data_IF_399555757570
#
_entry.id   IF_399555757570
#
_cell.length_a   1.000
_cell.length_b   1.000
_cell.length_c   1.000
_cell.angle_alpha   90.00
_cell.angle_beta   90.00
_cell.angle_gamma   90.00
#
_symmetry.space_group_name_H-M   'P 1'
#
loop_
_entity.id
_entity.type
_entity.pdbx_description
1 polymer ?
#
# COMPACT_ATOMS: atom_id res chain seq x y z
N UNK A 1 -21.77 4.08 36.92
CA UNK A 1 -20.87 3.58 35.24
C UNK A 1 -19.58 3.67 35.58
N UNK A 2 -18.75 2.86 36.30
CA UNK A 2 -17.26 3.00 36.24
C UNK A 2 -17.18 1.79 35.09
N UNK A 3 -16.30 2.70 34.07
CA UNK A 3 -15.44 1.82 33.08
C UNK A 3 -14.09 1.72 33.29
N UNK A 4 -14.14 0.74 33.17
CA UNK A 4 -12.95 0.14 33.64
C UNK A 4 -11.48 0.84 33.17
N UNK A 5 -10.82 1.66 33.78
CA UNK A 5 -9.64 2.26 32.94
C UNK A 5 -8.11 1.31 32.93
N UNK A 6 -8.91 0.23 32.84
CA UNK A 6 -7.30 -1.04 32.45
C UNK A 6 -7.78 -1.02 30.84
N UNK A 7 -9.06 -1.29 30.47
CA UNK A 7 -9.50 -1.85 29.24
C UNK A 7 -9.61 -0.34 28.17
N UNK A 8 -10.04 0.96 29.04
CA UNK A 8 -9.64 1.71 28.10
C UNK A 8 -8.55 2.04 27.31
N UNK A 9 -7.33 2.28 28.57
CA UNK A 9 -6.42 2.15 28.02
C UNK A 9 -5.42 1.40 27.23
N UNK A 10 -5.82 -0.11 27.54
CA UNK A 10 -5.82 -1.17 26.12
C UNK A 10 -6.30 -0.98 24.75
N UNK A 11 -7.48 -0.25 24.76
CA UNK A 11 -7.77 -0.32 23.30
C UNK A 11 -7.37 1.03 22.74
N UNK A 12 -6.77 2.23 23.80
CA UNK A 12 -5.91 3.52 22.99
C UNK A 12 -4.67 3.31 22.47
N UNK A 13 -4.23 1.95 23.37
CA UNK A 13 -2.73 1.72 23.10
C UNK A 13 -2.80 0.96 22.09
N UNK A 14 -3.60 -0.17 21.90
CA UNK A 14 -3.58 -0.30 19.98
C UNK A 14 -4.29 0.62 18.92
N UNK A 15 -5.06 1.63 19.20
CA UNK A 15 -5.45 2.66 18.04
C UNK A 15 -4.24 2.91 17.70
N UNK A 16 -3.36 3.49 19.05
CA UNK A 16 -2.29 4.46 18.68
C UNK A 16 -1.80 3.57 18.12
N UNK A 17 -0.99 2.14 18.37
CA UNK A 17 -0.27 1.52 17.81
C UNK A 17 -0.26 0.96 16.60
N UNK A 18 -1.49 0.98 16.13
CA UNK A 18 -2.59 0.62 14.74
C UNK A 18 -1.65 2.16 13.90
N UNK A 19 -2.18 3.32 14.06
CA UNK A 19 -2.08 5.19 13.24
C UNK A 19 -0.68 4.94 13.62
N UNK A 20 0.16 4.83 14.44
CA UNK A 20 1.35 5.34 14.39
C UNK A 20 2.20 4.42 13.37
N UNK A 21 2.06 3.02 12.94
CA UNK A 21 2.61 2.35 12.20
C UNK A 21 1.96 2.29 11.14
N UNK A 22 0.50 2.81 10.52
CA UNK A 22 0.32 3.25 9.50
C UNK A 22 0.94 4.61 8.83
N UNK A 23 0.77 5.43 9.71
CA UNK A 23 1.45 6.75 9.17
C UNK A 23 2.94 6.27 9.08
N UNK A 24 3.60 5.17 9.86
CA UNK A 24 4.85 5.59 9.31
C UNK A 24 5.23 5.03 8.01
N UNK A 25 4.97 3.54 7.99
CA UNK A 25 4.70 2.64 6.48
C UNK A 25 4.04 3.11 5.76
N UNK A 26 3.44 3.95 5.61
CA UNK A 26 2.89 4.97 4.08
C UNK A 26 3.79 6.09 3.94
N UNK A 27 4.25 6.59 4.83
CA UNK A 27 5.47 7.98 4.77
C UNK A 27 6.59 7.22 4.13
N UNK A 28 7.18 5.97 4.19
CA UNK A 28 8.43 4.91 4.20
C UNK A 28 7.71 4.61 2.57
N UNK A 29 6.83 3.99 2.06
CA UNK A 29 6.53 3.72 1.10
C UNK A 29 5.80 4.73 -0.21
N UNK A 30 5.66 5.88 0.54
CA UNK A 30 5.14 7.03 -0.17
C UNK A 30 6.54 7.85 -0.68
N UNK A 31 7.72 7.97 0.07
CA UNK A 31 8.62 8.52 -0.62
C UNK A 31 9.48 7.50 -1.70
N UNK A 32 9.39 6.55 -1.12
CA UNK A 32 10.32 4.93 -2.29
C UNK A 32 9.39 5.17 -3.45
N UNK A 33 8.32 5.08 -3.99
CA UNK A 33 7.30 5.55 -4.41
C UNK A 33 7.38 6.57 -5.41
N UNK A 34 7.24 7.70 -4.58
CA UNK A 34 7.98 8.85 -5.09
C UNK A 34 8.89 9.34 -5.68
N UNK A 35 9.96 8.80 -5.22
CA UNK A 35 11.47 8.69 -5.91
C UNK A 35 11.63 7.32 -7.18
N UNK A 36 11.49 6.18 -6.29
CA UNK A 36 11.85 5.20 -7.04
C UNK A 36 10.66 4.75 -8.33
N UNK A 37 9.43 4.27 -8.02
CA UNK A 37 8.45 4.39 -8.94
C UNK A 37 8.40 5.21 -10.19
N UNK A 38 7.91 6.59 -10.01
CA UNK A 38 8.06 7.81 -10.87
C UNK A 38 9.34 7.32 -11.92
N UNK A 39 10.25 7.00 -11.31
CA UNK A 39 11.31 6.81 -12.49
C UNK A 39 10.74 5.51 -13.32
N UNK A 40 10.60 4.78 -12.87
CA UNK A 40 10.23 3.29 -13.57
C UNK A 40 8.87 3.85 -14.24
N UNK A 41 8.06 4.37 -13.94
CA UNK A 41 7.20 4.72 -14.71
C UNK A 41 7.39 5.69 -16.16
N UNK A 42 8.48 6.44 -15.60
CA UNK A 42 8.96 7.31 -16.62
C UNK A 42 10.05 6.57 -18.29
N UNK A 43 10.22 5.72 -17.57
CA UNK A 43 11.15 4.85 -18.37
C UNK A 43 9.83 4.04 -19.31
N UNK A 44 9.14 3.43 -18.31
CA UNK A 44 8.56 2.85 -19.22
C UNK A 44 6.77 3.42 -20.12
N UNK A 45 6.69 4.41 -19.56
CA UNK A 45 5.81 5.32 -20.69
C UNK A 45 6.10 6.17 -20.39
N UNK A 46 6.62 7.40 -21.27
CA UNK A 46 7.44 8.76 -21.72
C UNK A 46 6.72 9.24 -21.49
N UNK A 47 5.23 9.10 -21.75
CA UNK A 47 4.20 10.02 -21.81
C UNK A 47 3.68 10.42 -20.33
N UNK A 48 3.99 9.72 -19.30
CA UNK A 48 3.93 10.56 -18.14
C UNK A 48 5.20 11.19 -17.40
N UNK A 49 5.97 11.64 -18.19
CA UNK A 49 7.36 12.37 -17.75
C UNK A 49 6.33 13.96 -18.04
N UNK A 50 5.43 13.93 -18.75
CA UNK A 50 4.41 15.09 -18.75
C UNK A 50 4.49 15.70 -17.43
N UNK A 51 4.80 16.90 -17.58
CA UNK A 51 4.47 17.90 -16.11
C UNK A 51 3.31 18.21 -15.92
N UNK A 52 2.56 18.57 -14.92
CA UNK A 52 1.01 17.98 -14.91
C UNK A 52 0.51 19.55 -15.12
N UNK A 53 1.16 20.72 -14.90
CA UNK A 53 0.74 22.20 -15.66
C UNK A 53 0.81 22.32 -16.60
N UNK A 54 0.97 21.48 -17.65
CA UNK A 54 0.69 20.81 -18.96
C UNK A 54 -0.52 20.60 -19.67
N UNK A 55 -1.32 20.00 -18.51
CA UNK A 55 -2.50 19.40 -18.45
C UNK A 55 -3.36 20.52 -18.61
N UNK A 56 -4.27 20.70 -19.73
CA UNK A 56 -5.72 21.54 -19.85
C UNK A 56 -6.79 21.63 -18.30
N UNK A 57 -6.63 23.32 -17.98
CA UNK A 57 -7.31 22.76 -16.37
C UNK A 57 -6.29 23.05 -15.19
N UNK A 58 -4.95 22.89 -15.24
CA UNK A 58 -4.11 22.82 -14.04
C UNK A 58 -3.03 24.15 -14.51
N UNK A 59 -3.03 24.82 -15.06
CA UNK A 59 -2.51 25.78 -15.54
C UNK A 59 -2.02 26.96 -14.05
N UNK A 60 -2.84 26.76 -13.25
CA UNK A 60 -2.96 27.47 -11.97
C UNK A 60 -1.66 27.01 -11.04
N UNK A 61 -0.91 26.05 -11.36
CA UNK A 61 0.22 24.95 -10.60
C UNK A 61 1.22 25.49 -10.80
N UNK A 62 0.88 26.42 -12.24
CA UNK A 62 2.36 26.85 -12.48
C UNK A 62 3.49 28.18 -11.41
N UNK A 63 2.55 28.54 -11.02
CA UNK A 63 2.34 29.67 -10.11
C UNK A 63 3.46 29.25 -8.63
N UNK A 64 3.23 27.72 -8.20
CA UNK A 64 3.77 27.07 -7.34
C UNK A 64 5.30 26.50 -7.80
N UNK A 65 6.08 26.45 -6.80
CA UNK A 65 7.38 26.77 -7.35
C UNK A 65 7.79 24.49 -7.21
N UNK A 66 6.99 24.03 -6.06
CA UNK A 66 6.89 22.79 -5.27
C UNK A 66 6.63 22.22 -6.43
N UNK A 67 5.09 22.61 -7.90
CA UNK A 67 4.37 21.67 -8.40
C UNK A 67 4.70 21.63 -9.58
N UNK A 68 6.34 22.69 -9.94
CA UNK A 68 6.93 22.56 -11.12
C UNK A 68 7.30 21.28 -11.31
N UNK A 69 7.60 20.69 -10.38
CA UNK A 69 8.60 19.56 -10.70
C UNK A 69 7.78 17.97 -10.87
N UNK A 70 6.40 18.02 -10.44
CA UNK A 70 5.51 16.85 -10.42
C UNK A 70 5.31 17.04 -11.81
N UNK A 71 5.08 15.28 -12.37
CA UNK A 71 4.65 14.72 -13.92
C UNK A 71 3.88 13.91 -12.95
N UNK A 72 3.12 13.32 -13.96
CA UNK A 72 1.96 12.16 -14.08
C UNK A 72 2.42 11.08 -13.67
N UNK A 73 3.85 10.81 -14.03
CA UNK A 73 4.20 9.64 -13.26
C UNK A 73 4.21 9.36 -12.05
N UNK A 74 4.58 10.51 -10.85
CA UNK A 74 4.49 10.52 -9.60
C UNK A 74 3.17 10.26 -9.23
N UNK A 75 1.96 10.94 -9.85
CA UNK A 75 0.30 10.36 -9.25
C UNK A 75 0.10 9.16 -9.85
N UNK A 76 0.67 8.60 -10.86
CA UNK A 76 0.50 7.26 -11.30
C UNK A 76 1.19 6.42 -9.94
N UNK A 77 2.20 6.72 -9.40
CA UNK A 77 3.14 5.75 -8.86
C UNK A 77 2.00 5.29 -7.52
N UNK A 78 1.57 6.88 -6.82
CA UNK A 78 0.99 7.16 -5.92
C UNK A 78 -0.50 6.42 -5.75
N UNK A 79 -1.11 6.26 -7.15
CA UNK A 79 -2.30 5.25 -7.48
C UNK A 79 -1.87 3.84 -7.41
N UNK A 80 -0.84 3.55 -7.83
CA UNK A 80 -0.18 2.22 -7.72
C UNK A 80 0.28 1.95 -6.02
N UNK A 81 0.29 2.46 -5.25
CA UNK A 81 0.64 2.38 -4.06
C UNK A 81 -0.52 2.16 -3.33
N UNK A 82 -1.70 3.43 -3.96
CA UNK A 82 -3.07 2.70 -2.80
C UNK A 82 -3.42 1.54 -3.60
N UNK A 83 -3.20 0.99 -4.92
CA UNK A 83 -4.19 -0.06 -5.51
C UNK A 83 -3.64 -1.28 -4.57
N UNK A 84 -2.08 -1.23 -4.87
CA UNK A 84 -1.13 -2.67 -4.23
C UNK A 84 -1.37 -2.73 -2.70
N UNK A 85 -1.56 -1.79 -2.03
CA UNK A 85 -1.54 -1.66 -0.50
C UNK A 85 -3.46 -2.12 0.02
N UNK A 86 -3.99 -1.82 -0.97
CA UNK A 86 -5.48 -2.46 -0.84
C UNK A 86 -6.10 -3.98 -1.56
N UNK A 87 -5.36 -3.87 -2.41
CA UNK A 87 -5.19 -5.53 -2.88
C UNK A 87 -4.56 -6.57 -1.87
N UNK A 88 -2.89 -5.97 -1.69
CA UNK A 88 -2.55 -6.95 -0.44
C UNK A 88 -3.81 -7.07 0.77
N UNK A 89 -4.24 -6.11 1.84
CA UNK A 89 -4.71 -6.06 2.59
C UNK A 89 -6.20 -7.18 2.22
N UNK A 90 -6.73 -7.01 1.36
CA UNK A 90 -7.66 -7.49 0.31
C UNK A 90 -7.46 -9.50 0.77
N UNK A 91 -6.10 -9.49 -0.14
CA UNK A 91 -5.72 -10.84 -0.33
C UNK A 91 -5.15 -11.73 0.96
N UNK A 92 -4.69 -11.47 1.92
CA UNK A 92 -4.43 -11.37 3.50
C UNK A 92 -5.50 -11.37 4.03
N UNK A 93 -6.42 -10.56 4.10
CA UNK A 93 -7.79 -11.13 4.50
C UNK A 93 -8.55 -12.10 4.03
N UNK A 94 -8.30 -12.77 3.33
CA UNK A 94 -9.33 -13.54 2.27
C UNK A 94 -8.06 -14.78 2.75
N UNK A 95 -6.67 -14.25 3.01
CA UNK A 95 -5.75 -15.80 3.56
C UNK A 95 -5.63 -15.88 5.26
N UNK A 96 -6.41 -15.35 5.72
CA UNK A 96 -6.92 -15.25 7.50
C UNK A 96 -7.76 -15.93 7.58
N UNK A 97 -8.95 -15.68 6.65
CA UNK A 97 -10.23 -16.24 6.75
C UNK A 97 -10.85 -14.82 7.53
N UNK A 98 -10.05 -14.14 7.67
CA UNK A 98 -10.89 -13.07 8.90
C UNK A 98 -12.50 -12.50 8.14
N UNK A 99 -12.62 -12.53 6.78
CA UNK A 99 -13.91 -12.26 6.12
C UNK A 99 -14.97 -13.11 6.48
N UNK A 100 -15.18 -14.66 7.51
CA UNK A 100 -15.74 -15.07 7.74
C UNK A 100 -16.04 -14.99 9.58
N UNK A 101 -15.72 -14.29 9.81
CA UNK A 101 -15.80 -13.89 10.95
C UNK A 101 -16.59 -12.83 11.63
N UNK A 102 -16.85 -11.91 10.82
CA UNK A 102 -17.50 -10.52 10.60
C UNK A 102 -18.80 -10.42 9.72
N UNK A 103 -18.69 -11.18 8.67
CA UNK A 103 -20.19 -11.03 7.18
C UNK A 103 -20.12 -12.13 7.11
N UNK A 104 -21.51 -12.74 7.84
CA UNK A 104 -22.03 -13.81 7.32
C UNK A 104 -23.18 -13.42 6.05
N UNK A 105 -22.66 -12.84 5.22
CA UNK A 105 -23.17 -12.77 3.51
C UNK A 105 -22.52 -14.03 2.67
N UNK A 106 -22.71 -15.02 2.75
CA UNK A 106 -22.54 -16.68 2.17
C UNK A 106 -22.20 -16.37 0.61
N UNK A 107 -21.35 -15.14 -0.15
CA UNK A 107 -20.83 -14.96 -1.23
C UNK A 107 -19.27 -16.03 -1.46
N UNK A 108 -19.28 -16.69 -0.80
CA UNK A 108 -17.87 -17.36 -1.00
C UNK A 108 -17.67 -18.18 -2.15
N UNK A 109 -18.44 -17.54 -3.38
CA UNK A 109 -17.91 -18.20 -4.80
C UNK A 109 -15.90 -17.97 -4.90
N UNK A 110 -15.83 -19.39 -4.90
CA UNK A 110 -14.34 -19.68 -5.37
C UNK A 110 -13.88 -18.66 -6.37
N UNK A 111 -14.62 -17.98 -7.43
CA UNK A 111 -14.55 -17.22 -8.46
C UNK A 111 -14.05 -15.86 -7.76
N UNK A 112 -14.40 -15.55 -6.90
CA UNK A 112 -14.14 -13.89 -6.52
C UNK A 112 -13.02 -14.13 -6.03
N UNK A 113 -12.57 -15.53 -5.28
CA UNK A 113 -10.94 -15.32 -4.51
C UNK A 113 -10.37 -16.20 -5.41
N UNK A 114 -10.41 -16.16 -6.39
CA UNK A 114 -9.60 -16.68 -7.70
C UNK A 114 -8.89 -15.36 -8.72
N UNK A 115 -9.91 -14.38 -8.50
CA UNK A 115 -10.13 -13.13 -9.14
C UNK A 115 -9.59 -11.79 -8.35
N UNK A 116 -9.33 -12.23 -7.00
CA UNK A 116 -8.83 -11.60 -6.37
C UNK A 116 -7.31 -11.29 -6.08
N UNK A 117 -7.06 -13.17 -6.03
CA UNK A 117 -5.89 -13.46 -6.02
C UNK A 117 -5.06 -12.95 -7.58
N UNK A 118 -5.93 -13.48 -8.35
CA UNK A 118 -5.40 -12.84 -10.23
C UNK A 118 -4.58 -11.60 -9.66
N UNK A 119 -5.14 -10.82 -9.87
CA UNK A 119 -5.03 -9.19 -9.67
C UNK A 119 -4.21 -8.87 -8.62
N UNK A 120 -3.98 -9.75 -7.44
CA UNK A 120 -2.69 -9.22 -6.64
C UNK A 120 -1.46 -9.49 -7.34
N UNK A 121 -1.24 -10.80 -8.35
CA UNK A 121 -0.25 -11.28 -8.83
C UNK A 121 -0.14 -10.45 -10.02
N UNK A 122 -0.90 -9.93 -10.81
CA UNK A 122 -0.61 -9.23 -12.15
C UNK A 122 -0.51 -7.69 -11.18
N UNK A 123 -0.90 -7.10 -10.43
CA UNK A 123 -0.46 -5.67 -9.72
C UNK A 123 0.56 -6.57 -9.03
N UNK A 124 1.31 -7.07 -8.34
CA UNK A 124 2.61 -7.34 -7.68
C UNK A 124 3.53 -7.67 -8.82
N UNK A 125 3.15 -8.46 -9.96
CA UNK A 125 4.17 -8.49 -11.42
C UNK A 125 4.53 -7.14 -12.16
N UNK A 126 3.53 -6.65 -12.11
CA UNK A 126 3.42 -5.48 -12.79
C UNK A 126 4.45 -4.11 -11.59
N UNK A 127 4.19 -4.35 -10.40
CA UNK A 127 5.04 -3.75 -9.50
C UNK A 127 6.30 -3.50 -9.69
N UNK A 128 6.52 -4.88 -9.27
CA UNK A 128 7.80 -5.39 -9.33
C UNK A 128 8.59 -5.08 -10.44
N UNK A 129 8.38 -5.07 -11.54
CA UNK A 129 9.00 -5.43 -12.64
C UNK A 129 8.94 -3.19 -13.20
N UNK A 130 8.07 -2.32 -12.57
CA UNK A 130 8.33 -1.32 -12.40
C UNK A 130 9.48 -1.01 -11.67
N UNK A 131 9.39 -1.18 -10.38
CA UNK A 131 10.67 -1.11 -9.78
C UNK A 131 12.20 -1.98 -10.04
N UNK A 132 12.25 -2.99 -10.55
CA UNK A 132 13.29 -3.26 -11.29
C UNK A 132 13.94 -2.75 -12.30
N UNK A 133 12.82 -1.99 -13.06
CA UNK A 133 12.89 -0.83 -14.25
C UNK A 133 13.61 0.44 -13.81
N UNK A 134 13.06 0.85 -12.87
CA UNK A 134 13.68 2.19 -11.94
C UNK A 134 15.39 1.79 -11.47
N UNK A 135 15.50 0.56 -11.06
CA UNK A 135 16.41 0.37 -10.33
C UNK A 135 17.77 0.45 -11.16
N UNK A 136 17.36 -0.89 -12.59
CA UNK A 136 17.99 -0.41 -13.72
C UNK A 136 19.00 0.84 -14.08
N UNK A 137 17.66 1.69 -14.48
CA UNK A 137 17.87 3.08 -15.10
C UNK A 137 18.74 3.86 -14.08
N UNK A 138 18.60 3.58 -12.37
CA UNK A 138 19.74 4.11 -11.07
C UNK A 138 21.02 3.98 -11.28
N UNK A 139 21.54 2.77 -12.45
CA UNK A 139 23.35 3.00 -12.50
C UNK A 139 23.18 2.13 -12.31
N UNK A 140 22.54 1.00 -11.50
CA UNK A 140 22.91 -0.23 -10.84
C UNK A 140 22.99 -1.43 -11.88
N UNK A 141 22.91 -1.04 -12.73
CA UNK A 141 23.77 -2.06 -14.12
C UNK A 141 23.96 -1.09 -15.65
N UNK A 142 25.21 -1.87 -15.85
CA UNK A 142 25.62 -1.56 -17.23
C UNK A 142 25.05 -2.51 -18.15
N UNK A 143 24.16 -3.45 -18.00
CA UNK A 143 24.05 -4.76 -18.62
C UNK A 143 22.59 -4.64 -18.51
N UNK A 144 21.86 -5.18 -19.47
CA UNK A 144 20.35 -5.24 -20.04
C UNK A 144 19.82 -6.51 -18.53
N UNK A 145 20.44 -7.43 -18.14
CA UNK A 145 20.19 -7.67 -17.03
C UNK A 145 20.77 -7.23 -15.41
N UNK A 146 20.29 -7.01 -14.63
CA UNK A 146 20.71 -6.59 -13.08
C UNK A 146 20.59 -7.73 -12.42
N UNK A 147 21.25 -8.38 -11.85
CA UNK A 147 21.00 -9.44 -10.50
C UNK A 147 21.12 -8.68 -9.38
N UNK A 148 21.33 -7.29 -9.08
CA UNK A 148 21.92 -6.49 -7.95
C UNK A 148 20.41 -6.16 -8.20
N UNK A 149 19.37 -5.36 -9.42
CA UNK A 149 18.73 -4.83 -9.54
C UNK A 149 17.34 -6.21 -9.42
N UNK A 150 17.42 -7.34 -9.40
CA UNK A 150 16.51 -8.33 -9.05
C UNK A 150 16.45 -8.75 -7.68
N UNK A 151 17.60 -8.55 -6.82
CA UNK A 151 17.85 -8.64 -5.50
C UNK A 151 16.87 -8.24 -4.79
N UNK A 152 17.02 -6.79 -5.30
CA UNK A 152 16.47 -5.43 -4.16
C UNK A 152 14.91 -5.27 -4.69
N UNK A 153 14.26 -6.05 -5.69
CA UNK A 153 12.98 -5.75 -6.04
C UNK A 153 12.51 -7.00 -4.85
N UNK A 154 13.49 -8.03 -5.01
CA UNK A 154 12.77 -9.41 -4.06
C UNK A 154 12.90 -9.17 -2.66
N UNK A 155 13.54 -8.43 -2.32
CA UNK A 155 13.91 -7.66 -1.19
C UNK A 155 12.97 -6.90 -0.53
N UNK A 156 12.20 -5.52 -1.33
CA UNK A 156 11.46 -5.19 -1.41
C UNK A 156 9.81 -5.34 -1.14
N UNK A 157 9.76 -6.37 -2.29
CA UNK A 157 8.38 -7.37 -1.96
C UNK A 157 8.34 -7.79 -1.26
N UNK A 158 9.36 -8.02 -0.58
CA UNK A 158 8.97 -8.84 0.52
C UNK A 158 9.00 -8.00 1.93
N UNK A 159 9.35 -6.96 2.01
CA UNK A 159 9.75 -6.03 2.98
C UNK A 159 7.75 -5.92 2.95
N UNK A 160 7.36 -5.41 1.51
CA UNK A 160 5.60 -4.76 1.53
C UNK A 160 4.53 -5.56 1.94
N UNK A 161 5.25 -6.96 1.24
CA UNK A 161 4.40 -8.58 2.11
C UNK A 161 4.33 -8.25 3.60
N UNK A 162 5.58 -8.13 4.33
CA UNK A 162 5.80 -7.98 5.55
C UNK A 162 4.78 -7.36 6.25
N UNK A 163 4.83 -5.74 6.01
CA UNK A 163 4.73 -4.75 6.35
C UNK A 163 2.49 -4.73 6.58
N UNK A 164 2.41 -5.09 5.29
CA UNK A 164 1.09 -5.42 4.91
C UNK A 164 0.48 -6.23 6.05
N UNK A 165 1.52 -7.59 5.98
CA UNK A 165 0.68 -8.41 7.14
C UNK A 165 0.71 -7.55 8.68
N UNK A 166 1.45 -7.28 9.10
CA UNK A 166 1.96 -6.24 9.88
C UNK A 166 0.06 -5.25 10.34
N UNK A 167 0.27 -5.05 9.38
CA UNK A 167 -1.15 -3.65 9.16
C UNK A 167 -2.31 -4.67 9.78
N UNK A 168 -2.51 -5.72 8.90
CA UNK A 168 -3.56 -6.68 9.01
C UNK A 168 -3.88 -6.90 10.23
N UNK A 169 -2.44 -7.59 10.88
CA UNK A 169 -2.64 -8.10 12.30
C UNK A 169 -2.93 -6.73 13.34
N UNK A 170 -2.41 -5.88 13.22
CA UNK A 170 -2.88 -4.82 14.16
C UNK A 170 -4.16 -4.22 13.98
N UNK A 171 -4.91 -4.56 12.71
CA UNK A 171 -6.24 -3.53 12.69
C UNK A 171 -7.38 -4.72 13.32
N UNK A 172 -6.68 -5.89 13.06
CA UNK A 172 -7.78 -7.13 13.48
C UNK A 172 -7.70 -6.93 15.57
N UNK A 173 -6.37 -7.18 16.06
CA UNK A 173 -6.03 -6.91 17.78
C UNK A 173 -6.76 -5.32 17.99
N UNK A 174 -6.90 -4.04 17.14
CA UNK A 174 -7.96 -3.04 17.28
C UNK A 174 -9.36 -3.72 17.40
N UNK A 175 -10.11 -4.32 16.38
CA UNK A 175 -11.10 -4.75 16.07
C UNK A 175 -11.54 -5.53 17.45
N UNK A 176 -11.47 -6.53 17.55
CA UNK A 176 -11.40 -7.40 18.90
C UNK A 176 -11.37 -6.91 19.87
N UNK A 177 -10.47 -5.73 20.01
CA UNK A 177 -10.74 -4.73 21.72
C UNK A 177 -12.01 -4.27 21.55
N UNK A 178 -12.17 -3.47 20.53
CA UNK A 178 -13.52 -2.78 20.07
C UNK A 178 -14.53 -3.00 20.16
N UNK A 179 -14.22 -4.62 19.85
CA UNK A 179 -15.94 -5.50 20.00
C UNK A 179 -16.20 -6.10 21.33
N UNK A 180 -15.19 -6.26 22.14
CA UNK A 180 -14.91 -6.28 23.56
C UNK A 180 -15.77 -5.27 24.28
N UNK A 181 -15.33 -4.15 24.03
CA UNK A 181 -15.88 -3.13 25.03
C UNK A 181 -17.43 -2.98 24.69
N UNK A 182 -17.75 -2.81 23.14
CA UNK A 182 -18.98 -2.91 23.16
C UNK A 182 -20.16 -4.09 23.39
N UNK A 183 -19.73 -4.76 23.77
CA UNK A 183 -20.39 -6.15 24.48
C UNK A 183 -20.39 -5.80 25.90
N UNK A 184 -19.74 -5.27 26.92
CA UNK A 184 -19.21 -4.92 28.13
C UNK A 184 -19.95 -3.88 28.32
N UNK A 185 -20.54 -3.03 27.28
CA UNK A 185 -21.57 -1.59 27.62
C UNK A 185 -22.90 -1.99 27.69
N UNK A 186 -23.50 -3.68 26.90
CA UNK A 186 -24.01 -3.87 26.74
C UNK A 186 -25.19 -4.88 27.87
N UNK A 187 -24.28 -5.34 28.82
CA UNK A 187 -24.63 -5.73 30.14
C UNK A 187 -24.71 -5.47 31.03
#
# INVERSE_FOLDING_TARGET
MFFDSAHERKVFRAQFRYWSWQLWSKLVFGVMYFGVMSEGFRVMIPALAQKVHKLPGFAFLYDYEATYRLDLAHFMAIGLLVAVMMTWAAVLELWLGIEERHTRTRVHSGRHQALVVLMAWVLLGGEGYVFYSAIGELGWSGSGFSLIGLIATAVYLSVMVAVTYKSVCLRNEMKDLMQERDHAATT
#
